data_IF_105078634735
#
_entry.id   IF_105078634735
#
_cell.length_a   1.000
_cell.length_b   1.000
_cell.length_c   1.000
_cell.angle_alpha   90.00
_cell.angle_beta   90.00
_cell.angle_gamma   90.00
#
_symmetry.space_group_name_H-M   'P 1'
#
loop_
_entity.id
_entity.type
_entity.pdbx_description
1 polymer ?
#
# COMPACT_ATOMS: atom_id res chain seq x y z
N UNK A 1 -7.78 -0.79 2.88
CA UNK A 1 -8.27 -1.50 1.96
C UNK A 1 -8.04 -2.62 1.66
N UNK A 2 -8.93 -4.09 1.50
CA UNK A 2 -8.42 -5.28 1.14
C UNK A 2 -8.85 -5.65 -0.61
N UNK A 3 -8.48 -6.21 -0.92
CA UNK A 3 -8.62 -7.05 -2.16
C UNK A 3 -8.16 -8.64 -2.20
N UNK A 4 -8.93 -9.53 -3.15
CA UNK A 4 -8.56 -10.55 -2.99
C UNK A 4 -9.19 -12.04 -1.91
N UNK A 5 -9.47 -11.21 -1.06
CA UNK A 5 -9.95 -11.42 0.38
C UNK A 5 -9.83 -10.25 1.50
N UNK A 6 -10.33 -10.71 2.39
CA UNK A 6 -10.21 -9.51 3.85
C UNK A 6 -9.22 -10.29 5.21
N UNK A 7 -8.32 -11.27 5.01
CA UNK A 7 -7.48 -11.57 5.77
C UNK A 7 -6.14 -10.70 5.95
N UNK A 8 -5.34 -9.95 4.71
CA UNK A 8 -4.60 -9.61 4.84
C UNK A 8 -5.07 -8.06 5.25
N UNK A 9 -6.07 -7.24 5.19
CA UNK A 9 -6.42 -5.94 5.49
C UNK A 9 -6.78 -5.87 7.18
N UNK A 10 -7.37 -7.65 7.52
CA UNK A 10 -7.88 -7.79 9.15
C UNK A 10 -6.44 -7.71 10.09
N UNK A 11 -5.18 -8.53 9.55
CA UNK A 11 -3.84 -9.01 9.91
C UNK A 11 -3.61 -7.30 10.44
N UNK A 12 -3.39 -6.39 9.08
CA UNK A 12 -3.05 -5.53 9.30
C UNK A 12 -3.66 -4.34 10.15
N UNK A 13 -4.80 -4.71 10.40
CA UNK A 13 -5.74 -3.60 11.88
C UNK A 13 -5.82 -4.11 12.64
N UNK A 14 -5.16 -5.51 12.97
CA UNK A 14 -4.71 -6.10 14.34
C UNK A 14 -3.18 -5.69 14.86
N UNK A 15 -2.22 -5.97 13.62
CA UNK A 15 -0.55 -6.31 14.04
C UNK A 15 -0.10 -5.02 13.63
N UNK A 16 -0.30 -3.74 12.89
CA UNK A 16 0.68 -2.73 12.36
C UNK A 16 0.66 -1.86 13.77
N UNK A 17 -0.37 -1.26 14.34
CA UNK A 17 0.12 -0.49 15.08
C UNK A 17 0.49 -0.83 16.41
N UNK A 18 0.20 -2.31 17.01
CA UNK A 18 0.75 -2.79 18.14
C UNK A 18 2.39 -3.29 17.87
N UNK A 19 3.19 -3.30 16.76
CA UNK A 19 4.29 -3.45 16.31
C UNK A 19 5.01 -2.38 15.97
N UNK A 20 4.50 -0.82 15.63
CA UNK A 20 5.20 0.29 15.48
C UNK A 20 5.21 0.72 16.75
N UNK A 21 4.14 1.15 17.45
CA UNK A 21 3.92 1.20 18.96
C UNK A 21 5.06 0.52 20.20
N UNK A 22 5.70 -0.88 19.50
CA UNK A 22 6.59 -1.63 20.54
C UNK A 22 7.81 -1.49 20.37
N UNK A 23 8.12 -1.38 18.93
CA UNK A 23 9.73 -0.81 18.32
C UNK A 23 10.07 0.63 18.13
N UNK A 24 9.40 1.34 18.56
CA UNK A 24 9.65 2.78 18.35
C UNK A 24 10.34 3.16 19.66
N UNK A 25 11.20 3.58 19.58
CA UNK A 25 12.09 3.79 21.18
C UNK A 25 11.41 5.44 21.68
N UNK A 26 11.26 6.18 20.49
CA UNK A 26 10.67 7.69 20.97
C UNK A 26 9.48 8.23 19.92
N UNK A 27 9.30 8.99 20.18
CA UNK A 27 7.60 9.86 19.08
C UNK A 27 8.68 10.55 18.19
N UNK A 28 9.90 10.61 17.52
CA UNK A 28 10.61 11.41 16.61
C UNK A 28 10.13 11.64 15.56
N UNK A 29 10.63 12.16 14.19
CA UNK A 29 10.19 11.56 12.86
C UNK A 29 11.13 10.52 12.06
N UNK A 30 12.12 10.68 12.50
CA UNK A 30 13.14 9.88 12.49
C UNK A 30 13.05 8.25 12.30
N UNK A 31 12.60 8.19 13.90
CA UNK A 31 12.62 7.20 14.66
C UNK A 31 10.96 6.53 14.15
N UNK A 32 10.36 7.19 14.05
CA UNK A 32 8.96 6.76 13.32
C UNK A 32 9.23 6.53 11.96
N UNK A 33 9.28 7.25 10.75
CA UNK A 33 9.85 7.14 9.72
C UNK A 33 10.75 5.30 9.92
N UNK A 34 11.84 5.48 10.16
CA UNK A 34 12.29 4.26 10.39
C UNK A 34 11.52 2.72 10.78
N UNK A 35 10.60 2.73 11.61
CA UNK A 35 10.41 2.30 12.16
C UNK A 35 8.58 1.33 11.25
N UNK A 36 8.17 2.21 10.65
CA UNK A 36 7.15 2.21 9.98
C UNK A 36 7.56 2.09 8.87
N UNK A 37 8.57 2.52 8.05
CA UNK A 37 9.32 1.29 6.75
C UNK A 37 9.33 -0.12 7.13
N UNK A 38 10.32 0.29 8.21
CA UNK A 38 10.59 -1.67 8.36
C UNK A 38 9.59 -2.62 8.51
N UNK A 39 8.18 -1.85 9.02
CA UNK A 39 7.27 -2.62 9.53
C UNK A 39 6.37 -2.72 8.29
N UNK A 40 6.09 -1.86 7.43
CA UNK A 40 5.54 -2.28 5.73
C UNK A 40 6.43 -3.12 5.44
N UNK A 41 7.40 -3.48 5.15
CA UNK A 41 8.33 -4.50 5.00
C UNK A 41 7.93 -5.98 5.45
N UNK A 42 8.20 -6.04 6.80
CA UNK A 42 8.26 -6.63 6.93
C UNK A 42 6.95 -7.75 7.24
N UNK A 43 6.06 -6.88 7.70
CA UNK A 43 4.36 -7.65 7.12
C UNK A 43 4.16 -7.75 5.49
N UNK A 44 4.74 -7.39 4.86
CA UNK A 44 4.69 -7.96 3.76
C UNK A 44 5.47 -9.12 3.36
N UNK A 45 6.54 -9.40 3.55
CA UNK A 45 7.66 -10.53 3.69
C UNK A 45 6.40 -11.64 4.49
N UNK A 46 6.36 -11.43 5.76
CA UNK A 46 5.30 -12.06 6.19
C UNK A 46 4.34 -12.66 5.87
N UNK A 47 3.53 -11.96 4.64
CA UNK A 47 2.32 -11.70 4.15
C UNK A 47 2.64 -12.90 2.96
N UNK A 48 3.45 -12.64 2.37
CA UNK A 48 3.68 -13.41 0.88
C UNK A 48 4.73 -14.45 1.12
N UNK A 49 5.59 -14.90 1.83
CA UNK A 49 6.54 -15.92 2.09
C UNK A 49 5.98 -17.11 3.17
N UNK A 50 4.62 -16.47 3.84
CA UNK A 50 3.66 -17.65 4.85
C UNK A 50 2.92 -18.19 3.91
N UNK A 51 2.61 -19.22 4.03
CA UNK A 51 1.24 -19.69 3.38
C UNK A 51 -0.59 -19.22 4.29
N UNK A 52 0.18 -17.33 3.93
CA UNK A 52 -0.95 -17.37 4.84
C UNK A 52 -2.58 -16.73 3.84
N UNK A 53 -2.31 -16.34 2.64
CA UNK A 53 -3.31 -16.83 1.92
C UNK A 53 -4.11 -18.13 1.93
N UNK A 54 -3.55 -19.26 2.27
CA UNK A 54 -4.07 -20.81 2.37
C UNK A 54 -4.17 -21.42 0.53
N UNK A 55 -3.36 -20.96 -0.08
CA UNK A 55 -3.37 -20.85 -1.90
C UNK A 55 -4.01 -19.96 -2.73
N UNK A 56 -4.51 -19.13 -2.41
CA UNK A 56 -5.00 -17.84 -2.89
C UNK A 56 -4.01 -17.19 -3.47
N UNK A 57 -3.17 -16.72 -2.75
CA UNK A 57 -1.34 -16.06 -3.16
C UNK A 57 -2.15 -14.25 -3.68
N UNK A 58 -2.96 -13.77 -4.31
CA UNK A 58 -3.29 -12.83 -4.77
C UNK A 58 -4.66 -11.46 -3.88
N UNK A 59 -4.31 -12.16 -2.61
CA UNK A 59 -4.85 -11.37 -1.24
C UNK A 59 -3.79 -9.90 -1.44
N UNK A 60 -4.63 -8.74 -1.16
CA UNK A 60 -3.54 -7.81 -1.06
C UNK A 60 -4.44 -6.71 -0.37
N UNK A 61 -3.70 -5.63 0.17
CA UNK A 61 -4.61 -4.31 1.15
C UNK A 61 -4.04 -3.42 1.05
N UNK A 62 -4.26 -2.34 0.49
CA UNK A 62 -3.58 -0.87 0.74
C UNK A 62 -2.94 -0.83 2.10
N UNK A 63 -2.30 0.24 2.51
CA UNK A 63 -2.52 0.44 4.23
C UNK A 63 -1.72 2.45 4.43
N UNK A 64 -2.14 2.94 5.15
CA UNK A 64 -2.01 4.26 5.50
C UNK A 64 -2.16 4.12 7.21
N UNK A 65 -1.19 5.34 7.36
CA UNK A 65 -0.30 5.22 8.93
C UNK A 65 -0.47 6.42 9.28
N UNK A 66 -1.29 7.24 9.85
CA UNK A 66 -0.93 8.43 10.20
C UNK A 66 -0.95 8.67 11.80
N UNK A 67 0.36 9.35 11.88
CA UNK A 67 1.13 9.68 13.68
C UNK A 67 0.81 11.22 13.57
N UNK A 68 -0.04 11.06 15.00
CA UNK A 68 0.06 12.63 15.54
C UNK A 68 0.08 12.89 16.50
N UNK A 69 1.69 13.51 16.52
CA UNK A 69 2.49 14.26 17.73
C UNK A 69 2.24 15.51 17.90
N UNK A 70 1.21 15.69 19.62
CA UNK A 70 0.44 16.51 20.15
C UNK A 70 1.54 17.41 20.65
N UNK A 71 2.58 16.79 21.46
CA UNK A 71 3.24 17.72 21.95
C UNK A 71 4.55 18.39 21.46
N UNK A 72 4.71 18.08 19.83
CA UNK A 72 5.41 18.93 18.61
C UNK A 72 4.75 19.15 17.94
N UNK A 73 3.45 18.99 17.57
CA UNK A 73 2.55 19.75 16.62
C UNK A 73 3.23 19.00 15.64
N UNK A 74 3.19 17.88 15.07
CA UNK A 74 3.69 17.67 14.14
C UNK A 74 2.57 16.13 13.36
N UNK A 75 2.50 15.83 12.47
CA UNK A 75 1.64 14.90 11.65
C UNK A 75 2.77 14.34 10.74
N UNK A 76 2.51 12.86 11.09
CA UNK A 76 3.38 12.34 9.82
C UNK A 76 2.70 11.17 9.04
N UNK A 77 2.85 10.42 7.82
CA UNK A 77 1.48 9.94 7.12
C UNK A 77 2.49 8.82 6.25
N UNK A 78 2.32 7.81 5.88
CA UNK A 78 2.93 6.49 5.39
C UNK A 78 1.87 5.86 4.69
N UNK A 79 1.89 5.37 3.61
CA UNK A 79 0.74 5.39 2.65
C UNK A 79 1.62 4.32 1.09
N UNK A 80 0.55 3.13 1.18
CA UNK A 80 1.07 2.35 -0.10
C UNK A 80 -0.76 2.18 -0.49
N UNK A 81 -0.73 2.22 -1.53
CA UNK A 81 -2.17 1.77 -2.32
C UNK A 81 -2.92 3.45 -2.31
N UNK A 82 -3.59 3.46 -2.97
CA UNK A 82 -4.88 3.99 -3.02
C UNK A 82 -5.55 5.08 -2.01
N UNK A 83 -5.65 4.26 -0.88
CA UNK A 83 -5.94 4.96 0.35
C UNK A 83 -5.13 6.57 0.94
N UNK A 84 -5.79 6.89 1.31
CA UNK A 84 -5.59 8.48 1.60
C UNK A 84 -5.82 9.40 3.39
N UNK A 85 -4.94 9.97 3.51
CA UNK A 85 -5.39 10.88 4.26
C UNK A 85 -5.32 11.60 4.06
N UNK A 86 -6.18 12.98 4.58
CA UNK A 86 -6.61 13.87 4.89
C UNK A 86 -6.81 15.22 5.82
N UNK A 87 -6.03 15.99 5.95
CA UNK A 87 -5.78 17.09 7.11
C UNK A 87 -7.22 18.11 6.48
N UNK A 88 -8.31 18.40 7.54
CA UNK A 88 -9.18 18.76 6.74
C UNK A 88 -8.94 20.36 8.06
N UNK A 89 -8.87 21.50 7.33
CA UNK A 89 -8.59 23.24 7.75
C UNK A 89 -10.06 24.02 7.60
N UNK A 90 -9.74 24.69 8.24
CA UNK A 90 -11.05 25.82 8.18
C UNK A 90 -11.91 25.86 6.81
N UNK A 91 -10.84 26.32 5.91
CA UNK A 91 -10.60 27.00 4.00
C UNK A 91 -10.62 25.58 3.40
N UNK A 92 -10.54 24.46 3.66
CA UNK A 92 -10.46 23.12 2.48
C UNK A 92 -9.43 22.35 3.54
N UNK A 93 -8.83 21.43 2.68
CA UNK A 93 -7.88 20.14 3.10
C UNK A 93 -6.75 20.18 2.16
N UNK A 94 -5.75 19.57 2.88
CA UNK A 94 -4.88 19.11 2.53
C UNK A 94 -4.18 17.31 2.57
N UNK A 95 -3.95 16.71 1.14
CA UNK A 95 -3.80 15.48 1.25
C UNK A 95 -2.29 15.27 2.34
N UNK A 96 -2.20 13.68 2.74
CA UNK A 96 -1.12 13.58 4.02
C UNK A 96 -0.58 12.33 3.34
N UNK A 97 -0.14 12.56 1.92
CA UNK A 97 0.22 10.94 1.49
C UNK A 97 0.20 11.03 -0.20
N UNK A 98 0.17 10.57 -1.17
CA UNK A 98 -0.25 10.05 -2.40
C UNK A 98 -0.35 8.97 -2.84
N UNK A 99 -1.35 9.11 -4.35
CA UNK A 99 -2.35 7.95 -4.39
C UNK A 99 -0.81 7.26 -5.27
N UNK A 100 -1.04 6.00 -5.14
CA UNK A 100 -0.22 4.97 -6.10
C UNK A 100 -1.18 4.18 -7.29
N UNK A 101 -1.94 4.95 -7.95
CA UNK A 101 -2.90 4.62 -9.43
C UNK A 101 -1.95 4.28 -10.12
N UNK A 102 -1.90 2.97 -10.89
CA UNK A 102 -1.24 3.15 -11.69
C UNK A 102 -1.09 3.72 -13.36
N UNK A 103 -2.04 4.42 -13.63
CA UNK A 103 -2.67 5.03 -14.31
C UNK A 103 -2.35 6.67 -14.38
N UNK A 104 -1.71 7.17 -13.65
CA UNK A 104 -1.46 8.27 -12.31
C UNK A 104 0.02 8.54 -12.59
N UNK A 105 0.88 7.27 -12.50
CA UNK A 105 2.64 7.53 -12.39
C UNK A 105 2.98 6.50 -13.69
N UNK A 106 3.39 7.65 -14.80
CA UNK A 106 4.33 6.83 -16.00
C UNK A 106 5.53 6.36 -15.27
N UNK A 107 6.36 6.19 -13.82
CA UNK A 107 7.31 6.07 -13.58
C UNK A 107 6.89 5.03 -12.69
N UNK A 108 6.26 4.68 -12.43
CA UNK A 108 5.41 2.95 -11.54
C UNK A 108 5.20 2.42 -12.78
N UNK A 109 4.50 2.71 -13.92
CA UNK A 109 4.09 2.18 -14.75
C UNK A 109 5.69 1.45 -15.65
N UNK A 110 6.82 2.32 -15.47
CA UNK A 110 7.65 1.46 -15.98
C UNK A 110 8.57 0.77 -15.01
N UNK A 111 8.08 1.02 -13.74
CA UNK A 111 8.66 0.09 -12.58
C UNK A 111 8.38 -1.49 -12.86
N UNK A 112 7.06 -0.99 -12.73
CA UNK A 112 6.31 -2.39 -12.81
C UNK A 112 6.56 -3.49 -14.43
N UNK A 113 6.41 -2.53 -15.61
CA UNK A 113 7.33 -2.85 -16.61
C UNK A 113 8.91 -3.83 -16.67
N UNK A 114 9.37 -3.30 -16.56
CA UNK A 114 10.96 -3.57 -16.13
C UNK A 114 11.25 -4.67 -15.27
N UNK A 115 9.96 -5.12 -13.90
CA UNK A 115 9.93 -6.45 -13.44
C UNK A 115 9.15 -7.20 -14.31
N UNK A 116 8.43 -7.23 -15.13
CA UNK A 116 7.65 -8.12 -16.18
C UNK A 116 6.60 -7.74 -16.39
N UNK A 117 5.36 -6.85 -15.09
CA UNK A 117 4.32 -6.89 -15.79
C UNK A 117 3.86 -6.58 -17.31
N UNK A 118 2.59 -6.66 -17.47
CA UNK A 118 1.86 -6.09 -19.01
C UNK A 118 1.19 -5.36 -18.34
N UNK A 119 1.13 -3.66 -19.16
CA UNK A 119 0.04 -3.22 -18.88
C UNK A 119 -1.24 -3.29 -19.86
N UNK A 120 -2.60 -3.47 -19.14
CA UNK A 120 -3.47 -3.28 -19.78
C UNK A 120 -4.78 -2.75 -19.46
N UNK A 121 -5.74 -2.25 -19.88
CA UNK A 121 -6.64 -2.43 -19.05
C UNK A 121 -8.17 -3.35 -19.46
N UNK A 122 -9.17 -3.45 -18.60
CA UNK A 122 -9.82 -5.11 -18.88
C UNK A 122 -10.80 -4.87 -20.05
N UNK A 123 -11.12 -6.00 -20.42
CA UNK A 123 -12.30 -5.75 -21.81
C UNK A 123 -13.62 -5.91 -20.94
N UNK A 124 -14.52 -5.22 -21.30
CA UNK A 124 -16.13 -5.60 -20.96
C UNK A 124 -16.30 -6.28 -21.46
N UNK A 125 -17.91 -7.21 -21.12
CA UNK A 125 -18.67 -8.07 -22.17
C UNK A 125 -18.73 -7.53 -23.91
N UNK A 126 -18.74 -6.25 -23.89
CA UNK A 126 -18.77 -5.50 -25.61
C UNK A 126 -17.42 -5.90 -26.51
N UNK A 127 -16.61 -6.40 -25.65
CA UNK A 127 -14.99 -6.15 -25.71
C UNK A 127 -14.41 -4.89 -25.91
N UNK A 128 -14.65 -4.13 -25.33
CA UNK A 128 -14.59 -2.57 -25.34
C UNK A 128 -13.53 -2.90 -24.15
N UNK A 129 -12.34 -1.43 -24.09
CA UNK A 129 -11.35 -1.35 -22.82
C UNK A 129 -11.99 -0.75 -22.02
N UNK A 130 -12.18 -1.34 -20.56
CA UNK A 130 -12.90 -0.83 -19.42
C UNK A 130 -12.07 -0.26 -18.33
N UNK A 131 -12.68 0.47 -17.56
CA UNK A 131 -11.77 0.83 -16.19
C UNK A 131 -10.43 1.29 -16.01
N UNK A 132 -9.51 1.31 -15.07
CA UNK A 132 -8.23 1.56 -14.67
C UNK A 132 -7.52 1.04 -15.70
N UNK A 133 -6.53 1.28 -16.05
CA UNK A 133 -4.63 0.86 -16.26
C UNK A 133 -4.35 0.00 -15.09
N UNK A 134 -3.91 -1.20 -15.64
CA UNK A 134 -3.91 -2.06 -14.22
C UNK A 134 -2.71 -3.21 -14.70
N UNK A 135 -1.74 -3.76 -14.03
CA UNK A 135 -0.39 -4.65 -13.94
C UNK A 135 -0.77 -6.18 -14.14
N UNK A 136 -0.27 -6.74 -14.93
CA UNK A 136 -0.37 -8.17 -15.01
C UNK A 136 0.54 -9.26 -15.05
N UNK A 137 0.88 -10.07 -14.50
CA UNK A 137 -0.44 -10.80 -13.50
C UNK A 137 -1.41 -9.81 -12.56
N UNK A 138 -2.68 -10.40 -12.02
CA UNK A 138 -3.13 -10.02 -11.02
C UNK A 138 -4.14 -8.99 -11.48
N UNK A 139 -3.55 -8.55 -11.81
CA UNK A 139 -4.84 -7.00 -12.68
C UNK A 139 -4.77 -5.77 -11.84
N UNK A 140 -3.28 -5.70 -10.94
CA UNK A 140 -3.75 -4.82 -10.40
C UNK A 140 -3.86 -3.49 -10.64
N UNK A 141 -4.72 -2.09 -10.38
CA UNK A 141 -4.73 -1.10 -10.87
C UNK A 141 -3.57 -0.13 -9.60
N UNK A 142 -3.30 -0.87 -8.50
CA UNK A 142 -2.21 -0.34 -7.44
C UNK A 142 -0.85 -1.49 -7.46
N UNK A 143 0.18 -0.71 -7.37
CA UNK A 143 1.23 -1.29 -7.69
C UNK A 143 2.12 -1.89 -6.46
N UNK A 144 1.74 -0.54 -5.47
CA UNK A 144 2.45 -0.60 -3.65
C UNK A 144 1.15 -0.68 -3.08
N UNK A 145 1.73 -1.99 -2.11
CA UNK A 145 0.58 -2.44 -1.19
C UNK A 145 1.21 -3.47 -0.21
N UNK A 146 0.61 -4.18 0.47
CA UNK A 146 0.88 -5.26 1.39
C UNK A 146 0.40 -6.25 0.83
N UNK A 147 0.88 -7.92 0.40
CA UNK A 147 0.28 -9.16 0.52
C UNK A 147 0.38 -9.29 -1.49
N UNK A 148 -0.07 -9.78 -2.16
CA UNK A 148 -0.24 -10.04 -3.51
C UNK A 148 0.65 -10.75 -3.89
N UNK A 149 0.94 -12.07 -3.19
CA UNK A 149 2.27 -12.63 -3.26
C UNK A 149 2.29 -13.22 -4.67
N UNK A 150 1.52 -13.51 -5.34
CA UNK A 150 1.47 -13.92 -6.96
C UNK A 150 1.88 -12.90 -8.03
N UNK A 151 2.01 -11.73 -7.40
CA UNK A 151 2.69 -10.70 -8.08
C UNK A 151 4.06 -10.19 -7.57
N UNK A 152 4.76 -10.26 -6.37
CA UNK A 152 5.91 -10.05 -5.68
C UNK A 152 6.90 -10.17 -6.56
N UNK A 153 6.92 -9.78 -7.48
CA UNK A 153 7.51 -9.79 -8.48
C UNK A 153 8.20 -7.74 -9.29
N UNK A 154 6.83 -7.58 -8.61
CA UNK A 154 6.50 -6.02 -9.12
C UNK A 154 5.99 -5.23 -7.93
N UNK A 155 4.86 -5.88 -7.15
CA UNK A 155 4.35 -5.54 -5.82
C UNK A 155 5.34 -4.76 -4.83
N UNK A 156 5.32 -3.76 -4.19
CA UNK A 156 6.56 -3.70 -2.94
C UNK A 156 5.40 -2.35 -2.06
N UNK A 157 6.44 -3.00 -0.62
CA UNK A 157 5.45 -2.04 0.22
C UNK A 157 5.86 -1.14 0.93
N UNK A 158 6.73 -0.21 -0.11
CA UNK A 158 7.53 1.00 -0.31
C UNK A 158 6.43 2.27 0.27
N UNK A 159 5.69 2.77 1.38
CA UNK A 159 5.01 3.68 1.09
C UNK A 159 6.27 5.79 0.77
N UNK A 160 4.90 6.24 0.24
CA UNK A 160 5.08 7.39 0.09
C UNK A 160 4.95 7.76 1.66
N UNK A 161 6.10 9.15 1.14
CA UNK A 161 6.19 9.77 2.82
C UNK A 161 5.95 11.28 2.82
#
# INVERSE_FOLDING_TARGET
>A
DGHGGKHVSALLGTRMLEQICTTAVDGSADTLHSVVLTAFRKVHVDVCDTEFDAGGNNSGSTLTICCVNTTRGEIHSWNVGDSLALLVQNDGYVELGQTHRLEESPAEQARVVAQGATLGKVLGPDGLPGGPLRAFPGGLAVTRGIGDADCKAFVIPDPAC
#
